data_IF_170087183525
#
_entry.id   IF_170087183525
#
_cell.length_a   1.000
_cell.length_b   1.000
_cell.length_c   1.000
_cell.angle_alpha   90.00
_cell.angle_beta   90.00
_cell.angle_gamma   90.00
#
_symmetry.space_group_name_H-M   'P 1'
#
loop_
_entity.id
_entity.type
_entity.pdbx_description
1 polymer ?
#
# COMPACT_ATOMS: atom_id res chain seq x y z
N UNK A 1 -11.65 14.25 17.05
CA UNK A 1 -12.16 12.97 16.18
C UNK A 1 -12.21 13.19 14.58
N UNK A 2 -12.19 14.66 13.82
CA UNK A 2 -12.65 14.46 12.67
C UNK A 2 -11.08 15.33 12.17
N UNK A 3 -10.32 15.49 13.22
CA UNK A 3 -9.11 16.27 12.72
C UNK A 3 -7.73 14.80 12.75
N UNK A 4 -8.19 14.01 14.02
CA UNK A 4 -7.59 12.26 13.57
C UNK A 4 -8.27 11.56 12.41
N UNK A 5 -9.15 11.84 11.73
CA UNK A 5 -9.77 11.21 10.82
C UNK A 5 -8.87 11.87 9.13
N UNK A 6 -8.97 13.05 9.31
CA UNK A 6 -8.07 14.00 8.49
C UNK A 6 -6.89 13.78 8.76
N UNK A 7 -6.18 13.41 9.16
CA UNK A 7 -4.69 13.36 9.64
C UNK A 7 -4.35 11.70 9.14
N UNK A 8 -4.96 10.52 9.47
CA UNK A 8 -5.01 8.98 9.22
C UNK A 8 -5.41 9.07 7.25
N UNK A 9 -6.62 9.88 7.11
CA UNK A 9 -6.85 9.62 5.75
C UNK A 9 -5.72 10.66 4.89
N UNK A 10 -5.30 11.29 5.24
CA UNK A 10 -4.09 12.25 4.80
C UNK A 10 -2.90 10.92 4.31
N UNK A 11 -2.52 10.08 5.60
CA UNK A 11 -1.49 9.12 5.77
C UNK A 11 -1.87 8.59 4.75
N UNK A 12 -2.68 7.61 4.92
CA UNK A 12 -3.40 6.92 4.11
C UNK A 12 -3.40 7.28 2.70
N UNK A 13 -3.78 7.53 2.41
CA UNK A 13 -3.44 8.25 0.75
C UNK A 13 -2.61 9.00 0.08
N UNK A 14 -1.52 9.41 0.88
CA UNK A 14 0.19 9.60 0.84
C UNK A 14 0.30 8.04 0.66
N UNK A 15 0.63 7.24 1.49
CA UNK A 15 1.39 6.32 1.31
C UNK A 15 0.53 5.28 0.50
N UNK A 16 -0.59 5.02 -0.07
CA UNK A 16 -0.71 4.02 -0.81
C UNK A 16 -0.19 5.18 -2.35
N UNK A 17 0.23 5.89 -2.38
CA UNK A 17 -0.02 6.52 -3.82
C UNK A 17 -0.68 6.26 -5.05
N UNK A 18 -2.22 7.00 -4.70
CA UNK A 18 -2.78 6.19 -5.72
C UNK A 18 -2.36 6.55 -7.27
N UNK A 19 -2.44 7.98 -7.44
CA UNK A 19 -1.53 8.48 -8.89
C UNK A 19 -0.34 7.58 -9.32
N UNK A 20 0.52 7.44 -8.63
CA UNK A 20 1.65 6.48 -9.09
C UNK A 20 1.31 5.24 -9.40
N UNK A 21 0.39 4.97 -8.11
CA UNK A 21 -0.36 3.18 -8.42
C UNK A 21 -1.16 3.59 -10.00
N UNK A 22 -1.69 4.48 -10.54
CA UNK A 22 -2.52 4.45 -11.83
C UNK A 22 -1.71 4.58 -13.09
N UNK A 23 -0.90 5.50 -12.56
CA UNK A 23 0.19 5.23 -13.75
C UNK A 23 1.32 4.29 -14.38
N UNK A 24 1.62 3.81 -13.19
CA UNK A 24 1.83 2.82 -13.30
C UNK A 24 1.29 1.55 -13.86
N UNK A 25 0.07 1.55 -13.35
CA UNK A 25 -1.04 0.63 -14.24
C UNK A 25 -1.58 0.39 -15.28
N UNK A 26 -1.50 1.52 -15.76
CA UNK A 26 -1.88 2.37 -17.42
C UNK A 26 -0.63 1.71 -18.06
N UNK A 27 0.22 2.31 -17.62
CA UNK A 27 1.45 1.75 -18.18
C UNK A 27 1.27 0.11 -18.66
N UNK A 28 1.47 -0.57 -17.78
CA UNK A 28 1.54 -2.42 -17.38
C UNK A 28 0.06 -2.52 -18.36
N UNK A 29 -0.88 -1.81 -18.27
CA UNK A 29 -1.60 -2.51 -18.65
C UNK A 29 -2.57 -2.15 -20.65
N UNK A 30 -1.47 -1.46 -20.64
CA UNK A 30 -1.76 -0.44 -22.40
C UNK A 30 -1.85 -1.60 -23.76
N UNK A 31 -1.55 -2.82 -23.24
CA UNK A 31 -1.31 -4.22 -24.64
C UNK A 31 -2.54 -5.03 -24.07
N UNK A 32 -3.45 -4.81 -23.16
CA UNK A 32 -4.52 -5.60 -22.67
C UNK A 32 -5.93 -5.40 -23.22
N UNK A 33 -6.85 -6.36 -23.43
CA UNK A 33 -8.10 -6.03 -24.01
C UNK A 33 -8.84 -5.46 -22.39
N UNK A 34 -9.74 -4.66 -22.65
CA UNK A 34 -10.41 -4.06 -21.42
C UNK A 34 -11.18 -4.92 -20.10
N UNK A 35 -11.25 -6.21 -20.86
CA UNK A 35 -11.98 -7.10 -19.87
C UNK A 35 -10.94 -7.98 -18.91
N UNK A 36 -9.70 -8.22 -19.67
CA UNK A 36 -8.44 -8.41 -18.59
C UNK A 36 -7.99 -7.60 -17.90
N UNK A 37 -8.05 -6.32 -18.42
CA UNK A 37 -7.91 -4.76 -17.62
C UNK A 37 -8.15 -4.84 -16.50
N UNK A 38 -9.62 -4.81 -16.72
CA UNK A 38 -10.68 -4.95 -15.54
C UNK A 38 -10.55 -6.02 -14.23
N UNK A 39 -10.10 -7.04 -14.68
CA UNK A 39 -9.77 -8.19 -13.84
C UNK A 39 -8.68 -8.13 -13.08
N UNK A 40 -6.90 -7.67 -14.04
CA UNK A 40 -5.89 -7.07 -12.91
C UNK A 40 -6.23 -6.13 -12.21
N UNK A 41 -7.47 -4.75 -12.72
CA UNK A 41 -7.48 -3.84 -11.26
C UNK A 41 -7.91 -4.89 -10.26
N UNK A 42 -9.14 -5.24 -10.22
CA UNK A 42 -9.75 -6.08 -9.45
C UNK A 42 -8.96 -7.35 -8.85
N UNK A 43 -8.54 -7.56 -9.44
CA UNK A 43 -7.95 -8.68 -8.12
C UNK A 43 -6.10 -7.86 -7.43
N UNK A 44 -5.57 -7.10 -8.14
CA UNK A 44 -4.94 -6.46 -7.55
C UNK A 44 -4.97 -5.97 -5.91
N UNK A 45 -6.41 -4.61 -6.37
CA UNK A 45 -6.95 -4.61 -5.08
C UNK A 45 -7.05 -5.27 -4.12
N UNK A 46 -7.83 -6.58 -4.56
CA UNK A 46 -7.92 -7.47 -3.93
C UNK A 46 -7.14 -8.45 -2.86
N UNK A 47 -5.57 -8.37 -3.86
CA UNK A 47 -4.37 -8.88 -3.32
C UNK A 47 -4.38 -7.98 -2.39
N UNK A 48 -3.90 -5.94 -2.81
CA UNK A 48 -3.03 -4.96 -2.05
C UNK A 48 -4.28 -4.85 -0.43
N UNK A 49 -5.45 -5.23 -0.60
CA UNK A 49 -6.25 -4.99 0.57
C UNK A 49 -6.61 -6.32 1.52
N UNK A 50 -6.27 -7.21 0.85
CA UNK A 50 -5.69 -8.50 1.45
C UNK A 50 -4.72 -8.48 2.44
N UNK A 51 -3.58 -7.91 2.38
CA UNK A 51 -2.20 -7.67 2.84
C UNK A 51 -2.31 -6.60 3.72
N UNK A 52 -2.96 -5.39 3.07
CA UNK A 52 -3.33 -4.61 4.38
C UNK A 52 -3.97 -4.65 5.73
N UNK A 53 -5.12 -5.30 5.39
CA UNK A 53 -5.75 -5.77 6.44
C UNK A 53 -4.70 -6.91 7.65
N UNK A 54 -4.19 -7.70 6.35
CA UNK A 54 -3.98 -8.73 7.42
C UNK A 54 -2.81 -8.19 8.21
N UNK A 55 -2.01 -6.81 7.66
CA UNK A 55 -0.87 -6.15 8.58
C UNK A 55 -1.61 -5.37 9.59
N UNK A 56 -2.61 -4.75 9.39
CA UNK A 56 -3.00 -3.99 10.28
C UNK A 56 -4.30 -4.69 11.58
N UNK A 57 -4.13 -6.41 11.42
CA UNK A 57 -4.26 -7.10 12.21
C UNK A 57 -4.04 -7.87 13.14
N UNK A 58 -2.69 -8.24 12.17
CA UNK A 58 -1.33 -9.34 13.32
C UNK A 58 0.11 -8.76 12.86
N UNK A 59 -0.14 -7.31 12.06
CA UNK A 59 1.49 -6.84 12.01
C UNK A 59 2.34 -6.44 12.94
N UNK A 60 1.39 -6.20 14.05
CA UNK A 60 2.59 -5.62 15.73
C UNK A 60 2.99 -7.19 16.19
N UNK A 61 1.66 -7.97 16.02
CA UNK A 61 2.34 -8.89 16.56
C UNK A 61 3.66 -9.79 15.66
N UNK A 62 3.46 -9.84 14.27
CA UNK A 62 4.99 -10.03 13.64
C UNK A 62 5.79 -9.64 13.88
N UNK A 63 5.95 -8.44 14.02
CA UNK A 63 7.11 -7.31 14.40
C UNK A 63 7.71 -7.48 15.52
N UNK A 64 6.55 -7.81 16.88
CA UNK A 64 6.83 -8.30 18.02
C UNK A 64 7.93 -9.52 17.95
N UNK A 65 7.87 -10.43 17.18
CA UNK A 65 8.52 -11.92 16.52
C UNK A 65 9.76 -11.81 16.56
N UNK A 66 9.91 -10.60 15.44
CA UNK A 66 11.00 -10.31 14.95
C UNK A 66 11.77 -9.34 15.73
N UNK A 67 11.66 -9.26 16.83
CA UNK A 67 12.02 -7.70 17.83
C UNK A 67 12.15 -6.44 16.78
N UNK A 68 10.86 -6.59 16.18
CA UNK A 68 11.62 -5.25 15.49
C UNK A 68 10.38 -3.97 15.69
N UNK A 69 10.64 -2.96 15.89
CA UNK A 69 9.82 -1.95 16.39
C UNK A 69 9.17 -1.18 15.34
N UNK A 70 7.75 -0.73 15.43
CA UNK A 70 7.15 -0.26 14.30
C UNK A 70 7.45 1.08 14.10
N UNK A 71 8.45 1.90 14.80
CA UNK A 71 9.30 2.87 14.13
C UNK A 71 10.60 2.42 13.46
N UNK A 72 11.28 1.47 13.59
CA UNK A 72 12.06 0.53 12.67
C UNK A 72 11.38 0.01 11.20
N UNK A 73 10.49 -0.35 11.61
CA UNK A 73 9.44 -0.61 10.20
C UNK A 73 9.43 0.75 9.86
N UNK A 74 8.85 1.54 9.99
CA UNK A 74 8.48 2.94 9.31
C UNK A 74 10.18 3.54 8.69
N UNK A 75 10.87 3.63 9.38
CA UNK A 75 12.01 4.30 8.69
C UNK A 75 12.69 3.53 7.77
N UNK A 76 13.10 1.88 7.74
CA UNK A 76 13.24 1.08 6.72
C UNK A 76 12.46 1.11 5.75
N UNK A 77 11.20 1.24 5.87
CA UNK A 77 10.26 1.35 4.43
C UNK A 77 10.44 2.96 4.06
N UNK A 78 10.40 3.79 4.83
CA UNK A 78 10.74 5.51 3.98
C UNK A 78 12.31 5.28 3.54
N UNK A 79 13.23 4.52 4.04
CA UNK A 79 14.71 4.46 2.93
C UNK A 79 14.47 3.66 1.84
N UNK A 80 13.57 2.69 1.69
CA UNK A 80 13.69 1.57 0.42
C UNK A 80 12.44 2.37 -0.27
N UNK A 81 11.46 3.39 0.13
CA UNK A 81 10.93 4.04 -0.88
C UNK A 81 11.96 5.65 -1.35
N UNK A 82 12.20 6.02 -0.70
CA UNK A 82 13.44 7.00 -1.04
C UNK A 82 14.22 6.40 -2.44
N UNK A 83 14.93 5.17 -2.43
CA UNK A 83 16.20 4.33 -2.81
C UNK A 83 14.91 3.75 -4.19
N UNK A 84 13.83 3.45 -4.29
CA UNK A 84 13.39 2.69 -5.33
C UNK A 84 12.13 3.86 -5.72
N UNK A 85 12.14 5.09 -5.32
CA UNK A 85 11.22 5.86 -6.22
C UNK A 85 12.43 7.07 -6.80
#
# INVERSE_FOLDING_TARGET
MIETAGVAFATFFATIGPLDVAAIYAALTSAVSRKQRRQMAVRGTLIAGSILLLFALVGDFLLAGLGISLAALRTGGGILLLLIG
#
